data_IF_048747268094
#
_entry.id   IF_048747268094
#
_cell.length_a   1.000
_cell.length_b   1.000
_cell.length_c   1.000
_cell.angle_alpha   90.00
_cell.angle_beta   90.00
_cell.angle_gamma   90.00
#
_symmetry.space_group_name_H-M   'P 1'
#
loop_
_entity.id
_entity.type
_entity.pdbx_description
1 polymer ?
#
# COMPACT_ATOMS: atom_id res chain seq x y z
N UNK A 1 2.18 -12.88 -1.80
CA UNK A 1 3.49 -13.61 -1.23
C UNK A 1 4.72 -13.29 -1.07
N UNK A 2 4.89 -11.50 -0.56
CA UNK A 2 5.87 -10.89 -0.45
C UNK A 2 6.18 -10.92 1.16
N UNK A 3 5.30 -10.81 2.30
CA UNK A 3 5.23 -10.92 3.29
C UNK A 3 6.49 -12.15 3.91
N UNK A 4 5.60 -13.49 3.61
CA UNK A 4 5.82 -14.62 3.52
C UNK A 4 7.40 -15.08 3.27
N UNK A 5 7.44 -14.55 1.86
CA UNK A 5 8.85 -14.51 1.31
C UNK A 5 10.46 -13.41 1.94
N UNK A 6 10.08 -12.77 2.44
CA UNK A 6 11.10 -11.89 3.51
C UNK A 6 11.19 -13.05 5.11
N UNK A 7 10.28 -13.28 5.37
CA UNK A 7 10.44 -14.22 6.36
C UNK A 7 11.35 -14.94 5.84
N UNK A 8 11.05 -16.05 4.86
CA UNK A 8 11.96 -17.08 4.84
C UNK A 8 13.41 -16.25 4.23
N UNK A 9 13.43 -15.34 3.61
CA UNK A 9 14.92 -14.70 2.86
C UNK A 9 15.51 -14.69 4.60
N UNK A 10 15.15 -13.76 5.81
CA UNK A 10 16.18 -13.68 7.05
C UNK A 10 15.77 -14.57 7.30
N UNK A 11 14.82 -15.98 7.78
CA UNK A 11 15.46 -17.09 8.55
C UNK A 11 16.57 -17.77 8.26
N UNK A 12 17.18 -17.95 6.52
CA UNK A 12 17.78 -18.21 5.72
C UNK A 12 19.40 -17.92 5.83
N UNK A 13 19.18 -16.16 6.13
CA UNK A 13 20.45 -15.23 5.80
C UNK A 13 20.16 -14.06 6.93
N UNK A 14 20.32 -14.62 8.15
CA UNK A 14 20.38 -13.71 9.30
C UNK A 14 21.06 -12.01 8.85
N UNK A 15 22.09 -12.07 8.14
CA UNK A 15 23.03 -11.10 7.93
C UNK A 15 22.70 -10.42 6.79
N UNK A 16 21.85 -10.59 6.37
CA UNK A 16 21.30 -9.84 5.18
C UNK A 16 19.94 -8.59 5.12
N UNK A 17 20.32 -7.49 4.99
CA UNK A 17 19.73 -6.03 4.75
C UNK A 17 18.51 -6.68 3.89
N UNK A 18 17.05 -6.87 4.42
CA UNK A 18 16.07 -7.53 3.51
C UNK A 18 15.00 -6.18 3.53
N UNK A 19 14.74 -5.82 2.34
CA UNK A 19 13.32 -4.64 1.91
C UNK A 19 12.37 -5.32 1.56
N UNK A 20 10.94 -5.19 1.66
CA UNK A 20 10.36 -5.28 0.56
C UNK A 20 9.06 -3.95 0.49
N UNK A 21 8.72 -4.25 -0.83
CA UNK A 21 8.01 -3.39 -1.50
C UNK A 21 6.64 -3.72 -2.12
N UNK A 22 5.44 -3.07 -1.81
CA UNK A 22 3.78 -3.50 -2.17
C UNK A 22 2.92 -2.17 -1.96
N UNK A 23 2.32 -2.89 -2.64
CA UNK A 23 0.99 -1.85 -2.65
C UNK A 23 0.05 -2.03 -1.30
N UNK A 24 -0.86 -1.45 -1.05
CA UNK A 24 -1.96 -1.84 0.33
C UNK A 24 -1.99 -3.29 -0.01
N UNK A 25 -3.36 -3.33 -0.38
CA UNK A 25 -4.00 -4.42 -1.22
C UNK A 25 -2.77 -5.65 -0.73
N UNK A 26 -1.59 -5.91 -1.71
CA UNK A 26 -0.96 -6.70 -1.52
C UNK A 26 -0.30 -7.15 -0.09
N UNK A 27 -0.22 -5.78 0.77
CA UNK A 27 0.27 -5.76 2.25
C UNK A 27 -1.17 -6.65 3.06
N UNK A 28 -1.93 -6.08 2.68
CA UNK A 28 -3.24 -6.71 3.75
C UNK A 28 -3.78 -8.18 3.24
N UNK A 29 -3.14 -8.81 2.21
CA UNK A 29 -3.21 -10.23 2.04
C UNK A 29 -2.41 -11.48 3.25
N UNK A 30 -1.21 -10.75 3.88
CA UNK A 30 -0.80 -11.23 4.54
C UNK A 30 -0.50 -10.85 5.81
N UNK A 31 -1.24 -10.01 6.26
CA UNK A 31 -0.58 -9.49 7.30
C UNK A 31 -0.79 -10.14 8.55
N UNK A 32 -1.17 -11.26 8.53
CA UNK A 32 -1.01 -12.24 9.85
C UNK A 32 0.06 -12.45 9.73
N UNK A 33 1.53 -12.45 8.87
CA UNK A 33 2.73 -12.71 9.05
C UNK A 33 3.43 -12.48 9.53
N UNK A 34 3.32 -10.68 9.66
CA UNK A 34 3.56 -9.86 10.20
C UNK A 34 3.98 -10.00 11.56
N UNK A 35 2.85 -10.53 12.44
CA UNK A 35 3.18 -11.41 14.06
C UNK A 35 4.23 -12.74 13.93
N UNK A 36 4.11 -13.39 12.63
CA UNK A 36 5.06 -14.25 13.02
C UNK A 36 6.58 -14.13 12.56
N UNK A 37 7.30 -12.96 11.78
CA UNK A 37 8.04 -11.99 11.68
C UNK A 37 8.62 -11.40 13.05
N UNK A 38 7.57 -10.70 13.71
CA UNK A 38 7.77 -10.23 15.28
C UNK A 38 8.07 -11.32 15.95
N UNK A 39 7.37 -12.29 16.55
CA UNK A 39 7.39 -13.17 17.18
C UNK A 39 8.94 -14.05 17.04
N UNK A 40 9.45 -14.23 15.83
CA UNK A 40 10.38 -15.38 15.51
C UNK A 40 12.17 -13.88 15.60
N UNK A 41 11.50 -12.73 15.62
CA UNK A 41 12.56 -11.80 15.62
C UNK A 41 13.78 -11.43 14.43
N UNK A 42 12.76 -11.67 13.36
CA UNK A 42 13.02 -11.73 12.19
C UNK A 42 12.68 -9.87 10.88
N UNK A 43 13.90 -9.57 11.56
CA UNK A 43 13.71 -7.58 11.29
C UNK A 43 13.55 -7.43 9.78
N UNK A 44 12.93 -7.14 9.22
CA UNK A 44 13.19 -6.21 8.14
C UNK A 44 12.30 -5.40 7.63
N UNK A 45 12.65 -4.34 6.43
CA UNK A 45 11.56 -3.36 6.26
C UNK A 45 10.86 -3.63 5.34
N UNK A 46 9.41 -3.28 5.41
CA UNK A 46 8.82 -3.45 4.81
C UNK A 46 7.54 -2.40 4.40
N UNK A 47 8.17 -1.93 2.59
CA UNK A 47 7.29 -0.01 2.32
C UNK A 47 6.67 -0.76 1.81
N UNK A 48 5.43 -0.24 2.07
CA UNK A 48 3.63 0.13 1.95
C UNK A 48 3.69 1.13 1.25
N UNK A 49 3.05 0.96 -0.28
CA UNK A 49 2.98 2.37 -1.21
C UNK A 49 0.88 2.10 -1.03
N UNK A 50 1.06 3.30 -0.62
CA UNK A 50 -1.05 3.33 0.41
C UNK A 50 -1.52 4.68 -0.78
N UNK A 51 -2.19 4.59 -1.81
CA UNK A 51 -3.15 5.13 -2.59
C UNK A 51 -4.57 4.39 -1.87
N UNK A 52 -4.85 3.68 -1.15
CA UNK A 52 -6.07 3.46 -0.65
C UNK A 52 -6.86 2.94 -2.26
N UNK A 53 -6.65 2.99 -3.34
CA UNK A 53 -7.22 2.24 -4.48
C UNK A 53 -6.74 1.65 -5.55
N UNK A 54 -7.42 0.65 -6.09
CA UNK A 54 -7.00 -0.17 -7.14
C UNK A 54 -6.99 0.58 -8.12
N UNK A 55 -6.20 1.29 -8.51
CA UNK A 55 -6.56 2.38 -9.75
C UNK A 55 -6.37 2.18 -11.15
N UNK A 56 -5.58 0.68 -10.99
CA UNK A 56 -5.11 0.33 -12.13
C UNK A 56 -6.19 -1.00 -12.87
N UNK A 57 -6.38 -1.07 -12.01
CA UNK A 57 -8.24 -1.74 -12.31
C UNK A 57 -9.30 -0.79 -12.84
N UNK A 58 -9.43 0.24 -12.24
CA UNK A 58 -10.72 0.94 -12.33
C UNK A 58 -10.17 1.83 -13.54
N UNK A 59 -8.72 2.23 -13.64
CA UNK A 59 -8.04 2.35 -15.50
C UNK A 59 -8.77 1.67 -16.49
N UNK A 60 -8.28 0.21 -16.12
CA UNK A 60 -8.72 -0.57 -17.14
C UNK A 60 -10.14 -0.99 -17.39
N UNK A 61 -11.01 -0.73 -16.18
CA UNK A 61 -12.78 -0.85 -16.78
C UNK A 61 -12.99 0.43 -17.28
N UNK A 62 -12.50 2.04 -17.00
CA UNK A 62 -12.97 2.78 -17.89
C UNK A 62 -12.62 3.10 -19.14
N UNK A 63 -11.57 2.35 -19.46
CA UNK A 63 -11.12 1.91 -20.64
C UNK A 63 -11.32 1.24 -21.51
N UNK A 64 -12.64 0.17 -21.18
CA UNK A 64 -13.58 -0.59 -21.82
C UNK A 64 -14.72 -0.07 -21.75
N UNK A 65 -15.06 0.57 -21.04
CA UNK A 65 -16.40 0.77 -21.23
C UNK A 65 -17.28 0.32 -20.35
N UNK A 66 -16.68 -0.42 -18.98
CA UNK A 66 -17.76 -0.94 -18.20
C UNK A 66 -18.91 -0.54 -17.71
N UNK A 67 -19.64 -0.98 -17.73
CA UNK A 67 -20.95 -0.61 -17.05
C UNK A 67 -20.95 -0.18 -15.62
N UNK A 68 -20.24 -0.84 -14.90
CA UNK A 68 -19.67 -0.21 -13.57
C UNK A 68 -18.21 -0.07 -13.35
N UNK A 69 -17.25 0.51 -12.54
CA UNK A 69 -16.21 0.84 -12.20
C UNK A 69 -16.44 0.46 -10.63
N UNK A 70 -15.71 -0.92 -10.54
CA UNK A 70 -15.30 -1.41 -9.02
C UNK A 70 -14.19 -0.06 -8.28
N UNK A 71 -14.78 0.84 -6.74
CA UNK A 71 -13.96 1.95 -6.50
C UNK A 71 -13.41 0.87 -4.80
N UNK A 72 -12.41 0.20 -4.67
CA UNK A 72 -12.63 0.11 -3.62
C UNK A 72 -11.35 1.39 -2.83
N UNK A 73 -12.00 2.07 -2.92
CA UNK A 73 -11.49 3.72 -1.61
C UNK A 73 -12.12 2.39 0.01
N UNK A 74 -11.39 2.39 0.53
CA UNK A 74 -12.20 2.54 1.87
C UNK A 74 -11.87 3.88 2.37
N UNK A 75 -13.18 3.87 3.34
CA UNK A 75 -12.86 4.93 4.45
C UNK A 75 -13.10 4.54 5.71
N UNK A 76 -12.30 4.66 7.31
CA UNK A 76 -11.70 4.33 8.10
C UNK A 76 -13.17 5.17 9.06
N UNK A 77 -14.15 4.36 9.56
CA UNK A 77 -15.27 4.94 10.06
C UNK A 77 -15.07 5.00 11.28
N UNK A 78 -13.73 4.40 11.78
CA UNK A 78 -13.52 4.99 13.29
C UNK A 78 -12.35 5.67 13.57
N UNK A 79 -11.70 6.70 12.77
CA UNK A 79 -11.41 7.68 12.09
C UNK A 79 -11.26 8.37 10.96
N UNK A 80 -12.49 8.52 10.66
CA UNK A 80 -12.88 9.56 9.63
C UNK A 80 -12.15 10.96 10.13
N UNK A 81 -12.44 11.45 10.69
CA UNK A 81 -12.72 12.60 11.06
C UNK A 81 -10.21 12.71 11.85
N UNK A 82 -9.62 12.14 11.52
CA UNK A 82 -8.53 12.42 12.35
C UNK A 82 -7.58 12.02 10.88
N UNK A 83 -6.77 12.96 10.27
CA UNK A 83 -6.09 13.45 9.12
C UNK A 83 -4.81 12.96 9.48
N UNK A 84 -4.61 12.33 10.76
CA UNK A 84 -3.03 11.33 10.67
C UNK A 84 -3.23 10.13 10.48
N UNK A 85 -4.64 9.49 10.01
CA UNK A 85 -5.17 8.20 10.04
C UNK A 85 -4.63 7.72 9.04
N UNK A 86 -4.41 8.35 7.99
CA UNK A 86 -3.98 7.87 6.46
C UNK A 86 -5.43 7.73 5.83
N UNK A 87 -5.66 6.51 4.80
CA UNK A 87 -6.49 6.37 3.86
C UNK A 87 -7.14 4.74 4.29
N UNK A 88 -8.20 4.85 4.43
CA UNK A 88 -9.22 3.36 4.77
C UNK A 88 -8.43 2.55 6.00
N UNK A 89 -7.62 1.40 5.53
CA UNK A 89 -7.19 0.56 6.60
C UNK A 89 -6.19 1.73 7.13
N UNK A 90 -6.11 1.64 8.49
CA UNK A 90 -4.52 1.92 9.06
C UNK A 90 -3.56 1.13 8.86
N UNK A 91 -2.97 0.95 8.36
CA UNK A 91 -1.51 -0.16 8.63
C UNK A 91 -0.88 0.07 9.50
N UNK A 92 -0.45 1.30 9.77
CA UNK A 92 0.80 1.36 10.80
C UNK A 92 -0.05 0.96 12.04
N UNK A 93 -1.56 1.46 12.42
CA UNK A 93 -1.88 0.23 13.92
C UNK A 93 -1.99 -1.16 13.71
N UNK A 94 -2.20 -1.69 12.36
CA UNK A 94 -2.43 -2.90 11.92
C UNK A 94 -0.61 -3.70 12.27
N UNK A 95 0.06 -3.01 11.59
CA UNK A 95 1.47 -3.72 11.80
C UNK A 95 1.53 -3.73 13.72
N UNK A 96 1.40 -2.35 14.38
CA UNK A 96 1.69 -2.25 15.69
C UNK A 96 1.09 -3.24 16.44
N UNK A 97 -0.50 -3.32 16.05
CA UNK A 97 -1.05 -4.56 17.00
C UNK A 97 -0.66 -5.98 16.46
N UNK A 98 0.09 -6.12 15.20
CA UNK A 98 0.77 -7.19 14.86
C UNK A 98 2.40 -7.53 15.81
N UNK A 99 3.07 -6.72 16.67
CA UNK A 99 4.11 -6.71 17.10
C UNK A 99 4.61 -6.16 16.83
N UNK A 100 4.84 -5.61 15.55
CA UNK A 100 5.85 -4.46 14.85
C UNK A 100 6.00 -3.29 15.08
N UNK A 101 6.95 -2.75 14.48
CA UNK A 101 7.40 -1.10 14.41
C UNK A 101 6.54 -0.62 12.99
N UNK A 102 5.89 0.72 13.11
CA UNK A 102 6.24 1.62 11.87
C UNK A 102 5.51 2.50 11.98
N UNK A 103 6.57 3.24 10.85
CA UNK A 103 6.50 4.99 10.56
C UNK A 103 5.57 5.08 9.16
N UNK A 104 4.92 6.13 9.35
CA UNK A 104 3.80 6.97 8.35
C UNK A 104 4.76 8.05 7.54
N UNK A 105 4.62 8.01 6.71
CA UNK A 105 5.09 9.34 5.61
C UNK A 105 3.98 9.88 4.75
N UNK A 106 4.17 11.25 4.65
CA UNK A 106 2.81 11.74 3.81
C UNK A 106 3.24 12.51 2.94
N UNK A 107 5.10 13.48 3.31
CA UNK A 107 5.08 14.18 2.36
C UNK A 107 6.78 13.34 1.72
N UNK A 108 7.24 14.00 0.86
CA UNK A 108 8.44 13.40 -0.13
C UNK A 108 9.80 13.69 0.86
N UNK A 109 9.57 15.05 1.21
CA UNK A 109 11.05 15.67 2.01
C UNK A 109 10.70 14.61 3.48
N UNK A 110 10.30 14.23 4.10
CA UNK A 110 9.63 13.26 5.55
C UNK A 110 10.78 11.64 4.78
N UNK A 111 10.77 11.29 3.45
CA UNK A 111 11.71 10.09 3.31
C UNK A 111 12.79 9.71 4.14
N UNK A 112 13.57 10.27 3.67
CA UNK A 112 14.83 10.30 4.28
C UNK A 112 14.97 10.38 6.59
N UNK A 113 14.32 10.76 6.49
CA UNK A 113 13.75 10.74 7.78
C UNK A 113 13.89 9.26 8.08
N UNK A 114 12.20 9.21 7.78
CA UNK A 114 11.57 8.29 7.90
C UNK A 114 12.55 6.62 7.85
N UNK A 115 12.85 6.74 6.87
CA UNK A 115 13.98 5.16 6.46
C UNK A 115 15.20 5.14 7.36
N UNK A 116 15.22 6.34 7.93
CA UNK A 116 16.78 6.17 8.83
C UNK A 116 16.11 5.64 10.03
N UNK A 117 14.81 6.07 10.49
CA UNK A 117 14.17 5.74 12.08
C UNK A 117 13.57 4.21 11.31
N UNK A 118 13.26 4.09 10.58
CA UNK A 118 12.60 2.57 10.47
C UNK A 118 14.00 1.18 10.61
N UNK A 119 14.81 1.98 10.29
CA UNK A 119 16.50 1.49 10.52
C UNK A 119 16.64 1.50 11.93
N UNK A 120 16.46 2.42 12.25
CA UNK A 120 16.92 2.35 13.78
C UNK A 120 16.03 1.55 14.60
N UNK A 121 14.28 1.47 14.14
CA UNK A 121 13.44 0.85 14.83
C UNK A 121 13.73 -0.67 14.45
N UNK A 122 13.76 -1.04 13.42
CA UNK A 122 14.40 -2.39 12.97
C UNK A 122 15.88 -3.08 14.26
N UNK A 123 16.82 -2.24 14.02
CA UNK A 123 17.88 -2.97 15.09
C UNK A 123 17.79 -2.82 16.24
N UNK A 124 16.28 -1.75 17.14
CA UNK A 124 16.61 -1.63 18.27
C UNK A 124 15.05 -2.95 18.92
N UNK A 125 13.92 -2.71 18.06
CA UNK A 125 13.44 -3.95 18.41
C UNK A 125 13.68 -5.31 17.90
N UNK A 126 14.20 -5.47 17.14
CA UNK A 126 14.54 -6.80 16.12
C UNK A 126 13.24 -7.56 15.57
N UNK A 127 12.43 -6.66 15.26
CA UNK A 127 11.40 -6.64 14.61
C UNK A 127 10.68 -6.26 13.19
N UNK A 128 10.04 -6.60 12.65
CA UNK A 128 9.62 -6.34 11.11
C UNK A 128 9.51 -4.80 11.09
N UNK A 129 9.35 -3.66 10.48
CA UNK A 129 9.41 -2.13 10.75
C UNK A 129 8.74 -1.71 9.01
N UNK A 130 7.12 -1.48 9.69
CA UNK A 130 6.34 -1.20 8.00
C UNK A 130 6.81 0.57 7.84
N UNK A 131 7.34 0.82 6.88
CA UNK A 131 7.06 2.09 6.40
C UNK A 131 6.07 2.56 5.44
N UNK A 132 4.95 2.86 5.66
CA UNK A 132 4.04 3.52 4.84
C UNK A 132 3.75 4.76 4.19
N UNK A 133 3.76 4.54 2.81
CA UNK A 133 3.85 5.93 1.94
C UNK A 133 2.60 6.45 1.35
N UNK A 134 1.85 7.11 2.26
CA UNK A 134 0.71 7.69 1.74
C UNK A 134 0.59 8.48 0.37
N UNK A 135 0.00 7.89 -0.81
CA UNK A 135 0.17 8.62 -2.08
C UNK A 135 -1.46 9.38 -2.31
N UNK A 136 -0.90 9.53 -3.74
CA UNK A 136 -2.72 10.92 -4.41
C UNK A 136 -3.16 9.34 -4.90
N UNK A 137 -4.22 9.64 -4.53
CA UNK A 137 -5.47 8.41 -5.35
C UNK A 137 -4.92 9.03 -6.81
N UNK A 138 -4.37 8.81 -7.93
CA UNK A 138 -4.13 8.66 -9.51
C UNK A 138 -4.92 7.46 -10.37
N UNK A 139 -5.53 7.44 -11.32
CA UNK A 139 -5.81 6.83 -12.15
C UNK A 139 -5.45 6.84 -13.79
N UNK A 140 -4.90 8.08 -13.54
CA UNK A 140 -3.75 7.75 -14.98
C UNK A 140 -2.54 7.28 -14.69
N UNK A 141 -2.01 6.07 -14.40
CA UNK A 141 -0.77 5.93 -14.52
C UNK A 141 -0.02 5.21 -15.78
N UNK A 142 0.56 6.01 -16.11
CA UNK A 142 1.53 5.66 -17.01
C UNK A 142 1.88 3.98 -17.29
N UNK A 143 2.06 3.42 -17.86
CA UNK A 143 1.82 1.97 -17.43
C UNK A 143 3.11 1.48 -18.98
N UNK A 144 4.17 2.57 -19.13
CA UNK A 144 5.26 1.78 -19.57
C UNK A 144 4.96 2.07 -21.94
N UNK A 145 6.18 2.18 -21.81
CA UNK A 145 6.04 2.96 -23.15
C UNK A 145 5.09 1.85 -24.58
N UNK A 146 4.61 0.95 -24.14
CA UNK A 146 4.39 0.27 -25.28
C UNK A 146 2.63 -0.05 -24.91
N UNK A 147 2.23 0.82 -23.37
CA UNK A 147 0.85 0.84 -23.38
C UNK A 147 0.44 2.16 -22.90
N UNK A 148 2.11 3.02 -22.72
CA UNK A 148 1.52 4.60 -23.48
C UNK A 148 0.82 4.97 -24.81
N UNK A 149 1.29 3.98 -25.80
CA UNK A 149 0.70 4.14 -27.29
C UNK A 149 -0.33 4.09 -27.02
N UNK A 150 -1.39 3.53 -26.09
CA UNK A 150 -2.74 3.10 -26.37
C UNK A 150 -3.48 4.25 -25.25
N UNK A 151 -3.46 5.42 -26.47
CA UNK A 151 -4.46 6.83 -26.56
C UNK A 151 -5.64 6.15 -25.76
N UNK A 152 -5.93 5.06 -26.43
CA UNK A 152 -7.57 4.90 -26.71
C UNK A 152 -8.01 4.75 -24.95
N UNK A 153 -7.24 4.07 -23.79
CA UNK A 153 -7.64 4.71 -22.59
C UNK A 153 -7.68 5.90 -22.02
N UNK A 154 -7.01 6.99 -22.32
CA UNK A 154 -7.07 8.46 -22.10
C UNK A 154 -8.33 8.86 -23.05
N UNK A 155 -8.95 8.79 -23.93
CA UNK A 155 -9.49 9.18 -25.00
C UNK A 155 -11.14 8.58 -24.41
N UNK A 156 -11.27 7.26 -24.23
CA UNK A 156 -12.36 6.72 -23.19
C UNK A 156 -12.43 7.07 -21.89
N UNK A 157 -11.88 7.51 -20.77
CA UNK A 157 -11.96 7.78 -19.48
C UNK A 157 -12.19 9.46 -20.14
N UNK A 158 -12.09 10.45 -20.78
CA UNK A 158 -12.37 11.87 -20.99
C UNK A 158 -13.66 11.64 -21.43
N UNK A 159 -14.37 11.01 -22.60
CA UNK A 159 -14.96 10.76 -23.13
C UNK A 159 -16.63 9.95 -22.04
N UNK A 160 -15.85 9.62 -21.37
CA UNK A 160 -17.04 9.07 -20.14
C UNK A 160 -17.39 10.13 -18.55
N UNK A 161 -16.79 11.18 -18.89
CA UNK A 161 -16.48 11.98 -17.60
C UNK A 161 -17.90 12.38 -16.89
N UNK A 162 -19.00 12.01 -17.72
CA UNK A 162 -20.53 11.95 -17.44
C UNK A 162 -21.40 10.49 -17.02
N UNK A 163 -20.60 9.30 -16.96
CA UNK A 163 -20.78 8.22 -16.55
C UNK A 163 -20.85 7.90 -14.95
N UNK A 164 -22.37 8.04 -14.50
CA UNK A 164 -22.67 7.91 -12.98
C UNK A 164 -21.89 6.52 -12.91
N UNK A 165 -20.45 7.39 -11.73
CA UNK A 165 -20.06 6.24 -11.07
C UNK A 165 -20.99 5.59 -9.89
N UNK A 166 -21.31 4.30 -10.19
CA UNK A 166 -21.67 3.70 -9.27
C UNK A 166 -20.60 3.30 -8.01
N UNK A 167 -20.90 4.66 -6.90
CA UNK A 167 -20.91 4.12 -5.85
C UNK A 167 -21.44 2.71 -5.35
N UNK A 168 -20.90 1.72 -4.93
CA UNK A 168 -21.95 0.38 -3.82
C UNK A 168 -21.48 1.17 -2.93
N UNK A 169 -22.18 1.80 -2.15
CA UNK A 169 -21.97 1.92 -0.96
C UNK A 169 -22.74 0.26 -0.26
N UNK A 170 -22.29 -0.47 0.24
CA UNK A 170 -22.72 -1.23 1.05
C UNK A 170 -23.21 -0.79 2.56
N UNK A 171 -24.64 -0.69 2.09
CA UNK A 171 -25.11 -0.51 3.68
C UNK A 171 -24.80 -1.36 4.51
#
# INVERSE_FOLDING_TARGET
HYIAVRIGVRAADPHRNIMALSGDYDFQFMIEELAAGAQHKLPYIHVVVNNAYLGLIRQAQRGFSMDFEVSLAFENVNRKDDPEAGYGVDHVAVAEAMGCKAVRVRRPEEFAGAFKQAQRLMKEHQVPVVLEFILERVTNISMGTEIDKITEFEELAESHEDAPTAIVMLD
#
